data_IF_773078405296
#
_entry.id   IF_773078405296
#
_cell.length_a   1.000
_cell.length_b   1.000
_cell.length_c   1.000
_cell.angle_alpha   90.00
_cell.angle_beta   90.00
_cell.angle_gamma   90.00
#
_symmetry.space_group_name_H-M   'P 1'
#
loop_
_entity.id
_entity.type
_entity.pdbx_description
1 polymer ?
#
# COMPACT_ATOMS: atom_id res chain seq x y z
N UNK A 1 -22.35 -29.49 -2.45
CA UNK A 1 -22.57 -27.73 -2.54
C UNK A 1 -21.01 -26.57 -2.46
N UNK A 2 -20.76 -26.48 -3.63
CA UNK A 2 -19.30 -25.51 -3.46
C UNK A 2 -20.37 -24.50 -3.13
N UNK A 3 -20.10 -24.04 -1.76
CA UNK A 3 -20.12 -22.76 -1.43
C UNK A 3 -19.74 -21.40 -2.02
N UNK A 4 -19.93 -20.72 -2.91
CA UNK A 4 -19.69 -19.64 -3.74
C UNK A 4 -18.98 -18.65 -2.94
N UNK A 5 -18.06 -18.95 -2.30
CA UNK A 5 -17.40 -17.80 -1.41
C UNK A 5 -17.75 -16.33 -2.36
N UNK A 6 -18.47 -15.50 -2.14
CA UNK A 6 -18.09 -14.38 -2.97
C UNK A 6 -16.88 -13.72 -2.87
N UNK A 7 -16.71 -13.25 -3.73
CA UNK A 7 -15.36 -12.47 -4.38
C UNK A 7 -15.03 -10.91 -3.23
N UNK A 8 -16.42 -10.66 -2.80
CA UNK A 8 -16.82 -9.04 -2.00
C UNK A 8 -15.87 -10.18 -0.58
N UNK A 9 -16.60 -11.19 -0.27
CA UNK A 9 -16.30 -11.63 1.22
C UNK A 9 -14.25 -12.06 1.22
N UNK A 10 -14.24 -12.63 0.29
CA UNK A 10 -12.71 -12.60 0.42
C UNK A 10 -11.71 -11.41 0.40
N UNK A 11 -12.13 -10.30 -0.06
CA UNK A 11 -11.49 -8.82 -0.11
C UNK A 11 -11.90 -8.05 1.48
N UNK A 12 -13.03 -8.58 1.97
CA UNK A 12 -12.99 -8.00 3.58
C UNK A 12 -12.25 -9.03 3.87
N UNK A 13 -12.26 -10.18 3.95
CA UNK A 13 -11.41 -10.93 4.87
C UNK A 13 -9.89 -10.90 4.54
N UNK A 14 -9.53 -10.41 3.27
CA UNK A 14 -8.22 -10.01 2.88
C UNK A 14 -6.97 -8.94 3.94
N UNK A 15 -8.56 -7.74 3.97
CA UNK A 15 -8.49 -6.52 4.56
C UNK A 15 -8.18 -6.46 5.61
N UNK A 16 -8.86 -7.93 6.47
CA UNK A 16 -8.06 -8.46 8.05
C UNK A 16 -7.17 -9.08 8.80
N UNK A 17 -6.46 -9.55 7.60
CA UNK A 17 -5.15 -10.40 7.48
C UNK A 17 -4.17 -8.77 7.87
N UNK A 18 -3.33 -9.33 9.48
CA UNK A 18 -2.39 -8.28 9.31
C UNK A 18 -1.19 -8.87 8.54
N UNK A 19 -0.93 -9.96 7.96
CA UNK A 19 0.54 -9.12 6.82
C UNK A 19 0.09 -8.89 5.82
N UNK A 20 -1.02 -8.58 5.33
CA UNK A 20 -1.56 -7.69 4.17
C UNK A 20 -1.13 -6.13 4.68
N UNK A 21 -1.17 -5.61 5.77
CA UNK A 21 -1.33 -4.07 6.19
C UNK A 21 0.56 -4.18 6.81
N UNK A 22 0.54 -5.32 7.14
CA UNK A 22 2.33 -5.08 7.50
C UNK A 22 3.27 -5.05 6.58
N UNK A 23 2.54 -6.04 5.28
CA UNK A 23 3.24 -5.40 3.74
C UNK A 23 3.42 -3.87 3.34
N UNK A 24 1.72 -3.17 3.73
CA UNK A 24 1.93 -2.36 3.00
C UNK A 24 2.59 -1.60 3.67
N UNK A 25 2.45 -0.91 4.88
CA UNK A 25 3.49 -0.24 6.18
C UNK A 25 4.84 -0.27 5.88
N UNK A 26 5.21 -1.68 5.13
CA UNK A 26 6.86 -1.89 5.66
C UNK A 26 7.53 -1.54 3.98
N UNK A 27 6.62 -1.46 2.86
CA UNK A 27 7.05 -1.51 1.70
C UNK A 27 6.66 0.04 0.88
N UNK A 28 5.38 0.12 1.33
CA UNK A 28 4.52 0.94 0.57
C UNK A 28 4.85 2.96 1.50
N UNK A 29 5.02 2.69 2.79
CA UNK A 29 5.91 3.39 3.52
C UNK A 29 7.01 4.04 3.48
N UNK A 30 7.93 3.03 3.14
CA UNK A 30 8.95 3.16 2.56
C UNK A 30 9.68 3.48 1.39
N UNK A 31 9.01 3.04 0.92
CA UNK A 31 9.38 3.44 -0.67
C UNK A 31 8.96 4.91 -1.16
N UNK A 32 7.34 5.18 -0.46
CA UNK A 32 6.90 6.55 -1.16
C UNK A 32 7.66 7.52 0.13
N UNK A 33 8.48 7.26 1.16
CA UNK A 33 8.88 8.04 1.77
C UNK A 33 10.45 8.57 1.48
N UNK A 34 10.93 7.49 0.69
CA UNK A 34 12.09 7.36 -0.20
C UNK A 34 11.91 8.68 -1.47
N UNK A 35 11.14 7.97 -2.14
CA UNK A 35 10.57 9.27 -3.13
C UNK A 35 10.06 10.44 -2.31
N UNK A 36 9.93 10.46 -1.60
CA UNK A 36 9.46 11.96 -0.98
C UNK A 36 10.71 12.69 -0.45
N UNK A 37 11.56 12.05 0.00
CA UNK A 37 12.98 12.74 0.24
C UNK A 37 13.99 12.95 -1.08
N UNK A 38 14.12 11.81 -1.99
CA UNK A 38 14.59 12.24 -3.48
C UNK A 38 14.02 13.22 -3.95
N UNK A 39 12.48 13.70 -3.99
CA UNK A 39 11.69 14.40 -5.03
C UNK A 39 11.89 15.52 -4.27
N UNK A 40 12.75 15.74 -3.20
CA UNK A 40 12.94 17.10 -2.26
C UNK A 40 14.36 17.79 -2.28
N UNK A 41 15.44 17.24 -3.30
CA UNK A 41 16.64 17.47 -3.55
C UNK A 41 16.96 18.94 -4.20
N UNK A 42 16.20 19.75 -4.79
CA UNK A 42 16.26 20.84 -4.95
C UNK A 42 16.28 21.72 -3.74
N UNK A 43 14.64 21.24 -2.78
CA UNK A 43 14.60 22.19 -1.51
C UNK A 43 15.58 22.03 -0.38
N UNK A 44 15.90 21.04 -0.30
CA UNK A 44 17.32 20.72 0.43
C UNK A 44 19.14 21.94 0.41
N UNK A 45 18.74 21.83 -1.53
CA UNK A 45 19.98 23.04 -1.73
C UNK A 45 19.76 24.30 -1.07
N UNK A 46 18.39 24.97 -1.61
CA UNK A 46 17.78 26.23 -1.22
C UNK A 46 17.42 26.30 0.24
N UNK A 47 17.37 25.16 1.54
CA UNK A 47 17.07 25.56 2.73
C UNK A 47 15.27 26.04 2.86
N UNK A 48 14.77 26.10 1.74
CA UNK A 48 13.04 26.40 1.53
C UNK A 48 12.22 25.49 2.35
N UNK A 49 11.73 25.26 3.47
CA UNK A 49 10.93 24.38 3.74
C UNK A 49 9.30 24.73 3.67
N UNK A 50 8.91 24.45 2.14
CA UNK A 50 7.79 25.23 2.59
C UNK A 50 6.16 24.28 2.04
N UNK A 51 4.74 24.59 2.63
CA UNK A 51 3.94 24.23 2.73
C UNK A 51 3.68 22.69 1.87
N UNK A 52 4.34 23.24 0.57
CA UNK A 52 4.06 22.38 -0.57
C UNK A 52 4.96 20.78 -0.34
N UNK A 53 6.04 21.34 0.01
CA UNK A 53 7.34 20.44 0.68
C UNK A 53 6.61 19.62 2.04
N UNK A 54 5.67 19.73 2.56
CA UNK A 54 5.05 19.03 3.56
C UNK A 54 4.17 18.24 3.16
N UNK A 55 3.24 18.89 2.13
CA UNK A 55 2.02 17.89 1.64
C UNK A 55 2.74 16.40 0.98
N UNK A 56 3.79 17.35 0.17
CA UNK A 56 4.21 16.24 -0.78
C UNK A 56 4.83 14.27 0.02
N UNK A 57 5.80 15.19 1.36
CA UNK A 57 5.99 14.60 1.97
C UNK A 57 5.05 13.53 2.85
N UNK A 58 3.73 13.54 2.98
CA UNK A 58 2.96 12.88 3.35
C UNK A 58 1.71 12.41 2.52
N UNK A 59 1.95 12.85 1.51
CA UNK A 59 1.08 12.39 0.06
C UNK A 59 1.55 11.28 -0.47
N UNK A 60 2.97 11.23 -0.94
CA UNK A 60 3.78 10.25 -1.77
C UNK A 60 3.97 9.20 -0.82
N UNK A 61 4.19 8.93 0.59
CA UNK A 61 3.83 7.76 1.02
C UNK A 61 2.89 7.29 1.16
N UNK A 62 1.63 7.64 1.46
CA UNK A 62 0.32 7.60 1.42
C UNK A 62 0.01 6.63 0.46
N UNK A 63 0.21 7.36 -0.79
CA UNK A 63 0.16 6.34 -2.39
C UNK A 63 0.37 5.63 -2.34
N UNK A 64 2.20 5.32 -2.12
CA UNK A 64 2.54 4.26 -2.14
C UNK A 64 1.98 3.22 -1.09
N UNK A 65 1.53 3.60 0.21
CA UNK A 65 1.27 2.85 0.97
C UNK A 65 -0.31 1.81 0.42
N UNK A 66 -1.44 2.78 -0.19
CA UNK A 66 -2.35 2.50 -0.43
C UNK A 66 -2.74 1.30 -2.06
N UNK A 67 -1.17 1.66 -3.05
CA UNK A 67 -0.86 0.64 -4.37
C UNK A 67 -0.38 -0.79 -3.47
N UNK A 68 0.30 -0.64 -2.16
CA UNK A 68 0.74 -1.53 -1.88
C UNK A 68 -0.10 -2.75 -1.11
N UNK A 69 -1.10 -1.54 -0.14
CA UNK A 69 -2.43 -2.68 0.36
C UNK A 69 -3.14 -2.96 -0.68
N UNK A 70 -3.65 -2.37 -1.65
CA UNK A 70 -4.27 -3.46 -2.77
C UNK A 70 -3.60 -4.59 -3.27
N UNK A 71 -2.19 -4.16 -3.86
CA UNK A 71 -1.77 -5.37 -4.36
C UNK A 71 -1.53 -6.30 -3.34
N UNK A 72 -1.48 -5.82 -2.05
CA UNK A 72 -1.44 -7.22 -1.11
C UNK A 72 -2.59 -8.33 -0.81
N UNK A 73 -3.60 -7.20 -0.69
CA UNK A 73 -4.75 -7.61 -0.48
C UNK A 73 -5.15 -8.41 -1.70
N UNK A 74 -4.75 -8.06 -2.81
CA UNK A 74 -5.41 -8.64 -4.04
C UNK A 74 -4.46 -10.30 -4.13
N UNK A 75 -3.25 -9.97 -4.13
CA UNK A 75 -2.81 -11.51 -4.01
C UNK A 75 -3.20 -12.17 -2.83
N UNK A 76 -3.44 -11.61 -1.98
CA UNK A 76 -4.45 -12.64 -0.63
C UNK A 76 -5.52 -13.49 -1.24
N UNK A 77 -6.54 -13.01 -2.07
CA UNK A 77 -7.55 -12.98 -2.64
C UNK A 77 -7.35 -13.78 -3.23
N UNK A 78 -6.49 -13.84 -4.57
CA UNK A 78 -6.29 -14.53 -5.93
C UNK A 78 -5.53 -16.10 -5.54
N UNK A 79 -4.89 -15.85 -4.24
CA UNK A 79 -4.06 -17.58 -3.55
C UNK A 79 -5.36 -18.09 -2.93
N UNK A 80 -6.33 -17.24 -2.07
CA UNK A 80 -7.37 -18.41 -1.75
C UNK A 80 -8.31 -18.63 -2.84
N UNK A 81 -8.39 -17.86 -3.76
CA UNK A 81 -9.39 -18.40 -4.66
C UNK A 81 -8.46 -20.19 -5.55
N UNK A 82 -7.20 -20.02 -5.65
CA UNK A 82 -6.57 -20.90 -6.03
C UNK A 82 -6.85 -22.15 -5.90
N UNK A 83 -6.06 -22.11 -3.39
CA UNK A 83 -6.40 -22.94 -2.54
C UNK A 83 -7.92 -24.00 -3.14
N UNK A 84 -9.23 -22.79 -3.12
CA UNK A 84 -10.41 -23.31 -2.91
C UNK A 84 -10.95 -24.19 -4.34
N UNK A 85 -10.15 -24.06 -5.68
CA UNK A 85 -10.49 -24.93 -6.52
C UNK A 85 -9.49 -25.94 -6.95
N UNK A 86 -8.47 -26.09 -5.92
CA UNK A 86 -7.72 -27.10 -6.25
C UNK A 86 -7.85 -28.05 -4.99
#
# INVERSE_FOLDING_TARGET
MSATVSRRALWAQAFRQRSVWLRAVRLGLSVGFLQAVANQGDHWMTGAVDGTVLLKSIVSPLIGFALVLVSAAETWVQRTEEQLHS
#
